data_IF_476166301979
#
_entry.id   IF_476166301979
#
_cell.length_a   1.000
_cell.length_b   1.000
_cell.length_c   1.000
_cell.angle_alpha   90.00
_cell.angle_beta   90.00
_cell.angle_gamma   90.00
#
_symmetry.space_group_name_H-M   'P 1'
#
loop_
_entity.id
_entity.type
_entity.pdbx_description
1 polymer ?
#
# COMPACT_ATOMS: atom_id res chain seq x y z
N UNK A 1 -7.31 23.89 11.23
CA UNK A 1 -6.25 22.66 10.35
C UNK A 1 -6.07 21.60 11.64
N UNK A 2 -6.66 20.78 11.71
CA UNK A 2 -6.62 20.10 12.70
C UNK A 2 -5.27 18.70 12.49
N UNK A 3 -4.37 19.36 13.48
CA UNK A 3 -3.15 18.72 13.40
C UNK A 3 -3.22 17.27 13.77
N UNK A 4 -3.01 16.80 12.24
CA UNK A 4 -2.85 15.30 12.08
C UNK A 4 -2.00 14.53 12.63
N UNK A 5 -2.18 13.89 14.04
CA UNK A 5 -0.85 13.24 14.43
C UNK A 5 -0.41 12.06 14.99
N UNK A 6 -1.85 11.27 14.27
CA UNK A 6 -1.90 9.75 14.45
C UNK A 6 -2.23 9.42 12.35
N UNK A 7 -1.25 8.09 11.76
CA UNK A 7 -1.63 7.35 10.85
C UNK A 7 -3.19 7.52 10.72
N UNK A 8 -3.97 6.60 11.72
CA UNK A 8 -5.31 6.52 11.36
C UNK A 8 -6.51 7.90 11.48
N UNK A 9 -6.07 8.99 11.58
CA UNK A 9 -6.61 9.88 11.37
C UNK A 9 -6.26 10.49 9.95
N UNK A 10 -4.83 10.25 9.25
CA UNK A 10 -4.57 10.32 8.19
C UNK A 10 -5.58 9.74 6.85
N UNK A 11 -5.37 8.20 7.17
CA UNK A 11 -6.51 7.50 6.57
C UNK A 11 -7.81 7.70 6.64
N UNK A 12 -8.68 7.80 7.32
CA UNK A 12 -9.69 8.02 7.83
C UNK A 12 -9.75 9.61 7.05
N UNK A 13 -9.34 10.16 7.02
CA UNK A 13 -9.25 11.69 5.92
C UNK A 13 -8.78 11.48 4.77
N UNK A 14 -8.36 10.68 4.22
CA UNK A 14 -8.22 10.02 3.11
C UNK A 14 -9.49 9.51 2.23
N UNK A 15 -10.16 8.53 3.04
CA UNK A 15 -11.76 7.74 3.22
C UNK A 15 -12.52 9.11 3.11
N UNK A 16 -12.54 9.84 3.83
CA UNK A 16 -13.71 10.71 3.75
C UNK A 16 -13.46 11.89 2.15
N UNK A 17 -12.41 12.00 1.80
CA UNK A 17 -11.93 13.01 1.28
C UNK A 17 -12.29 12.55 -0.13
N UNK A 18 -12.43 10.84 -0.17
CA UNK A 18 -12.60 10.30 -1.54
C UNK A 18 -14.31 9.71 -1.46
N UNK A 19 -15.13 9.89 -0.46
CA UNK A 19 -16.19 9.19 -0.23
C UNK A 19 -17.14 8.80 -0.92
N UNK A 20 -17.31 10.14 -1.99
CA UNK A 20 -18.22 10.33 -3.00
C UNK A 20 -17.81 9.17 -4.36
N UNK A 21 -16.69 8.88 -4.69
CA UNK A 21 -15.86 7.91 -5.72
C UNK A 21 -16.22 7.00 -4.91
N UNK A 22 -15.71 6.27 -3.80
CA UNK A 22 -16.10 5.33 -3.10
C UNK A 22 -17.16 4.68 -3.28
N UNK A 23 -18.21 5.59 -2.81
CA UNK A 23 -20.07 5.31 -2.94
C UNK A 23 -20.56 4.81 -4.40
N UNK A 24 -19.58 5.43 -5.55
CA UNK A 24 -19.63 5.36 -7.01
C UNK A 24 -19.15 3.81 -7.33
N UNK A 25 -17.99 3.40 -6.76
CA UNK A 25 -17.28 2.42 -7.19
C UNK A 25 -18.00 1.20 -6.12
N UNK A 26 -18.32 1.45 -5.03
CA UNK A 26 -18.95 0.16 -4.41
C UNK A 26 -20.11 1.14 -3.37
N UNK A 27 -21.46 0.92 -4.13
CA UNK A 27 -22.53 1.31 -3.46
C UNK A 27 -22.87 0.60 -2.49
N UNK A 28 -23.36 1.57 -1.33
CA UNK A 28 -23.94 0.80 0.40
C UNK A 28 -22.55 0.47 0.75
N UNK A 29 -21.27 0.33 0.21
CA UNK A 29 -20.33 -0.21 1.64
C UNK A 29 -20.46 0.72 2.91
N UNK A 30 -20.70 -0.11 3.88
CA UNK A 30 -20.32 -0.02 5.37
C UNK A 30 -18.90 -0.23 6.23
N UNK A 31 -19.33 1.03 6.82
CA UNK A 31 -18.14 0.59 7.76
C UNK A 31 -16.85 0.51 7.25
N UNK A 32 -16.25 1.69 6.08
CA UNK A 32 -14.97 1.57 5.60
C UNK A 32 -13.68 2.23 6.75
N UNK A 33 -14.70 3.15 7.53
CA UNK A 33 -14.05 3.74 8.67
C UNK A 33 -14.21 3.24 9.63
N UNK A 34 -13.93 1.56 9.86
CA UNK A 34 -13.62 0.84 11.15
C UNK A 34 -12.50 0.24 11.14
N UNK A 35 -12.38 -0.01 12.05
CA UNK A 35 -10.25 -0.51 12.57
C UNK A 35 -10.06 -1.19 11.84
N UNK A 36 -10.85 -1.82 11.34
CA UNK A 36 -10.52 -3.29 10.72
C UNK A 36 -10.15 -3.52 9.68
N UNK A 37 -10.84 -2.32 8.56
CA UNK A 37 -10.00 -1.68 6.76
C UNK A 37 -9.15 -0.66 7.23
N UNK A 38 -8.18 -0.20 8.54
CA UNK A 38 -7.01 0.53 8.22
C UNK A 38 -6.22 -0.60 8.55
N UNK A 39 -6.73 -1.67 9.87
CA UNK A 39 -5.84 -2.81 10.44
C UNK A 39 -5.49 -3.93 8.80
N UNK A 40 -6.20 -4.24 7.72
CA UNK A 40 -6.27 -4.83 6.79
C UNK A 40 -4.89 -3.83 6.07
N UNK A 41 -5.35 -2.71 5.59
CA UNK A 41 -4.52 -2.13 4.68
C UNK A 41 -3.08 -1.69 5.41
N UNK A 42 -2.86 -2.10 6.10
CA UNK A 42 -1.56 -1.84 7.29
C UNK A 42 -0.59 -3.08 6.64
N UNK A 43 -1.46 -4.56 7.01
CA UNK A 43 -1.05 -5.27 6.53
C UNK A 43 -0.35 -5.82 4.89
N UNK A 44 -0.44 -4.64 4.01
CA UNK A 44 -0.39 -4.63 2.41
C UNK A 44 0.84 -3.25 2.50
N UNK A 45 0.75 -2.72 3.45
CA UNK A 45 1.94 -2.01 3.53
C UNK A 45 2.92 -2.36 4.44
N UNK A 46 2.82 -3.18 4.76
CA UNK A 46 4.13 -4.00 5.75
C UNK A 46 4.94 -4.88 4.32
N UNK A 47 4.31 -5.13 3.52
CA UNK A 47 4.96 -6.03 2.67
C UNK A 47 5.48 -4.93 1.54
N UNK A 48 5.59 -3.86 1.41
CA UNK A 48 6.58 -2.82 1.08
C UNK A 48 7.15 -2.36 1.77
N UNK A 49 6.97 -2.04 3.08
CA UNK A 49 7.67 -1.50 4.16
C UNK A 49 8.79 -2.95 4.46
N UNK A 50 8.64 -3.87 4.45
CA UNK A 50 9.44 -4.70 5.06
C UNK A 50 10.13 -5.30 3.88
N UNK A 51 10.16 -5.19 2.47
CA UNK A 51 10.38 -5.94 1.19
C UNK A 51 12.32 -4.75 1.60
N UNK A 52 13.10 -6.05 1.70
CA UNK A 52 14.61 -5.17 1.67
C UNK A 52 14.70 -4.96 -0.01
N UNK A 53 15.28 -3.87 0.74
CA UNK A 53 15.62 -2.85 -0.76
C UNK A 53 17.03 -2.61 -1.14
N UNK A 54 17.49 -3.35 -1.94
CA UNK A 54 18.91 -3.01 -2.96
C UNK A 54 18.90 -2.10 -3.85
N UNK A 55 19.95 -1.15 -4.24
CA UNK A 55 20.20 -0.37 -5.46
C UNK A 55 20.95 -1.15 -6.05
N UNK A 56 20.45 -1.36 -6.98
CA UNK A 56 21.23 -1.67 -8.36
C UNK A 56 22.94 -0.62 -8.59
N UNK A 57 23.95 -1.39 -8.87
CA UNK A 57 25.10 -0.43 -8.83
C UNK A 57 24.95 -0.11 -10.16
N UNK A 58 25.60 0.95 -10.19
CA UNK A 58 25.66 1.88 -11.89
C UNK A 58 24.28 2.40 -12.42
N UNK A 59 23.28 2.03 -11.86
CA UNK A 59 21.93 2.43 -12.33
C UNK A 59 21.08 3.20 -11.51
N UNK A 60 20.21 3.99 -11.20
CA UNK A 60 19.55 4.34 -10.64
C UNK A 60 18.20 3.65 -10.28
N UNK A 61 18.14 2.55 -10.37
CA UNK A 61 17.13 1.25 -9.64
C UNK A 61 17.47 0.67 -8.52
N UNK A 62 16.13 0.60 -7.47
CA UNK A 62 16.31 -0.55 -6.66
C UNK A 62 15.32 -1.92 -6.62
N UNK A 63 15.75 -3.17 -6.19
CA UNK A 63 15.11 -4.26 -6.41
C UNK A 63 14.64 -4.07 -4.81
N UNK A 64 13.37 -4.59 -4.82
CA UNK A 64 13.12 -5.38 -3.81
C UNK A 64 12.87 -6.79 -3.35
N UNK A 65 13.12 -7.10 -2.59
CA UNK A 65 12.56 -8.63 -2.03
C UNK A 65 11.64 -8.51 -1.00
N UNK A 66 10.47 -8.80 -1.46
CA UNK A 66 8.87 -8.88 -0.89
C UNK A 66 9.16 -10.31 -0.33
N UNK A 67 8.78 -10.73 0.97
CA UNK A 67 8.25 -11.77 1.97
C UNK A 67 7.04 -12.22 1.85
N UNK A 68 7.55 -13.46 1.49
CA UNK A 68 6.47 -14.44 1.53
C UNK A 68 5.39 -14.54 2.48
N UNK A 69 5.58 -14.49 4.11
CA UNK A 69 5.22 -14.20 5.20
C UNK A 69 4.00 -13.20 5.37
N UNK A 70 4.58 -11.81 4.97
CA UNK A 70 3.95 -10.89 4.61
C UNK A 70 3.27 -11.08 3.74
N UNK A 71 2.75 -11.43 2.54
CA UNK A 71 2.32 -11.85 1.46
C UNK A 71 0.92 -12.82 2.18
N UNK A 72 1.21 -13.69 2.53
CA UNK A 72 0.57 -14.69 3.40
C UNK A 72 -0.19 -14.28 4.01
N UNK A 73 0.14 -13.50 5.12
CA UNK A 73 -1.41 -12.55 6.32
C UNK A 73 -1.99 -11.36 5.61
N UNK A 74 -1.50 -10.98 5.05
CA UNK A 74 -2.39 -10.01 3.91
C UNK A 74 -3.54 -10.58 3.43
N UNK A 75 -3.14 -11.51 2.76
CA UNK A 75 -3.58 -12.56 2.29
C UNK A 75 -4.76 -13.60 2.97
N UNK A 76 -4.83 -13.86 3.98
CA UNK A 76 -5.30 -14.59 5.25
C UNK A 76 -6.33 -13.18 5.61
N UNK A 77 -5.25 -12.55 5.83
CA UNK A 77 -6.34 -11.39 6.79
C UNK A 77 -7.20 -10.68 6.02
N UNK A 78 -7.03 -10.84 4.37
CA UNK A 78 -8.39 -10.51 3.17
C UNK A 78 -9.97 -11.40 3.48
N UNK A 79 -8.90 -12.62 3.41
CA UNK A 79 -10.22 -14.05 3.43
C UNK A 79 -11.06 -13.22 4.55
N UNK A 80 -10.55 -13.46 5.52
CA UNK A 80 -11.15 -13.09 7.15
C UNK A 80 -11.93 -11.93 7.06
N UNK A 81 -11.80 -10.77 6.65
CA UNK A 81 -12.06 -10.05 6.50
C UNK A 81 -13.60 -9.77 5.44
N UNK A 82 -13.30 -10.90 4.25
CA UNK A 82 -14.29 -10.83 3.71
C UNK A 82 -15.52 -12.02 4.03
N UNK A 83 -15.24 -12.93 4.70
CA UNK A 83 -16.26 -13.66 5.20
C UNK A 83 -16.46 -13.11 6.23
N UNK A 84 -16.08 -12.20 7.47
CA UNK A 84 -16.65 -11.57 8.09
C UNK A 84 -17.77 -10.17 7.98
N UNK A 85 -17.16 -9.89 6.85
CA UNK A 85 -18.29 -8.70 6.61
C UNK A 85 -18.98 -9.18 5.20
N UNK A 86 -19.60 -10.09 4.70
CA UNK A 86 -19.94 -10.75 4.15
C UNK A 86 -19.64 -10.16 2.51
N UNK A 87 -18.21 -9.73 2.16
CA UNK A 87 -17.91 -9.04 0.83
C UNK A 87 -17.84 -10.07 -0.31
N UNK A 88 -18.73 -9.65 -1.32
CA UNK A 88 -19.40 -10.30 -2.27
C UNK A 88 -18.11 -9.64 -3.12
N UNK A 89 -17.97 -8.38 -3.35
CA UNK A 89 -17.05 -7.66 -4.64
C UNK A 89 -15.87 -7.56 -3.85
N UNK A 90 -15.05 -8.59 -4.59
CA UNK A 90 -13.52 -8.86 -3.70
C UNK A 90 -13.00 -7.70 -4.23
N UNK A 91 -12.92 -7.90 -5.95
CA UNK A 91 -12.07 -6.83 -7.14
C UNK A 91 -12.62 -5.21 -6.56
N UNK A 92 -13.27 -4.61 -5.82
CA UNK A 92 -13.40 -3.32 -5.47
C UNK A 92 -12.81 -3.19 -4.08
N UNK A 93 -12.86 -4.35 -3.36
CA UNK A 93 -12.30 -4.19 -2.22
C UNK A 93 -11.20 -4.46 -2.13
N UNK A 94 -10.12 -5.21 -3.23
CA UNK A 94 -9.11 -4.98 -3.65
C UNK A 94 -8.51 -3.48 -3.62
N UNK A 95 -9.44 -2.94 -5.01
CA UNK A 95 -9.00 -1.95 -5.43
C UNK A 95 -8.94 -0.69 -4.30
N UNK A 96 -9.56 -0.34 -3.71
CA UNK A 96 -9.51 0.36 -2.11
C UNK A 96 -8.01 -0.01 -1.22
N UNK A 97 -8.16 -1.35 -1.31
CA UNK A 97 -6.94 -1.70 -0.83
C UNK A 97 -5.43 -1.34 -1.44
N UNK A 98 -5.64 -1.64 -2.79
CA UNK A 98 -4.42 -0.59 -3.17
C UNK A 98 -4.49 0.97 -3.28
N UNK A 99 -5.38 1.49 -3.13
CA UNK A 99 -5.48 2.81 -3.09
C UNK A 99 -5.17 3.50 -1.57
N UNK A 100 -5.42 2.87 -0.83
CA UNK A 100 -4.96 3.09 0.67
C UNK A 100 -4.49 3.30 1.39
N UNK A 101 -3.46 1.75 0.93
CA UNK A 101 -2.77 0.66 1.80
C UNK A 101 -1.68 1.82 2.09
N UNK A 102 -1.11 2.54 1.44
CA UNK A 102 -0.12 3.57 1.50
C UNK A 102 -0.41 4.57 2.73
N UNK A 103 -1.90 5.29 2.76
CA UNK A 103 -2.00 5.75 3.95
C UNK A 103 -1.75 5.62 5.41
N UNK A 104 -1.99 4.14 5.25
CA UNK A 104 -2.33 3.24 6.55
C UNK A 104 -0.75 3.17 6.95
N UNK A 105 -0.03 3.89 7.28
CA UNK A 105 1.47 4.05 7.83
C UNK A 105 2.21 5.09 8.78
N UNK A 106 2.43 4.72 9.95
CA UNK A 106 2.66 5.85 11.11
C UNK A 106 3.53 6.72 10.16
N UNK A 107 3.58 7.76 10.16
CA UNK A 107 4.82 9.18 9.97
C UNK A 107 6.22 9.43 10.18
N UNK A 108 6.20 8.30 11.54
CA UNK A 108 7.59 8.32 11.89
C UNK A 108 8.54 6.84 11.70
N UNK A 109 7.81 6.29 11.07
CA UNK A 109 8.00 4.87 11.08
C UNK A 109 9.41 5.42 9.68
N UNK A 110 10.28 4.22 10.14
CA UNK A 110 11.70 4.81 9.23
C UNK A 110 11.71 4.19 8.21
N UNK A 111 11.18 3.09 8.14
CA UNK A 111 10.75 1.90 6.91
C UNK A 111 10.30 2.84 5.62
N UNK A 112 9.61 3.68 5.77
CA UNK A 112 8.95 4.44 5.04
C UNK A 112 9.94 5.67 3.74
N UNK A 113 11.13 5.41 3.95
CA UNK A 113 11.98 6.30 3.90
C UNK A 113 12.02 6.44 2.33
N UNK A 114 11.59 7.48 1.75
CA UNK A 114 11.13 7.37 0.17
C UNK A 114 12.65 8.46 0.34
N UNK A 115 13.01 8.72 -1.75
CA UNK A 115 14.19 9.20 -1.88
C UNK A 115 14.28 9.63 -3.41
N UNK A 116 15.00 9.99 -3.48
CA UNK A 116 15.50 10.01 -5.20
C UNK A 116 16.71 9.52 -5.25
N UNK A 117 17.38 8.50 -5.94
CA UNK A 117 18.68 7.65 -6.10
C UNK A 117 19.14 8.43 -7.25
N UNK A 118 20.25 9.11 -7.11
CA UNK A 118 21.00 9.71 -8.29
C UNK A 118 22.20 8.62 -8.59
N UNK A 119 22.28 8.96 -9.81
CA UNK A 119 23.59 7.80 -10.28
C UNK A 119 24.86 8.58 -9.41
N UNK A 120 25.57 6.66 -9.13
CA UNK A 120 27.04 7.08 -8.84
C UNK A 120 27.92 8.03 -8.90
N UNK A 121 27.72 8.72 -10.18
CA UNK A 121 28.59 9.80 -10.73
C UNK A 121 28.13 10.96 -10.80
N UNK A 122 27.08 11.30 -10.25
CA UNK A 122 26.16 12.43 -10.19
C UNK A 122 26.90 13.95 -10.00
N UNK A 123 27.35 14.36 -10.90
CA UNK A 123 27.69 16.06 -11.01
C UNK A 123 26.39 16.50 -10.78
N UNK A 124 26.88 17.26 -9.17
CA UNK A 124 25.54 18.38 -8.78
C UNK A 124 25.10 19.92 -10.07
N UNK A 125 26.21 19.85 -10.57
CA UNK A 125 25.96 21.02 -11.83
C UNK A 125 25.24 20.09 -12.96
N UNK A 126 24.69 18.86 -13.25
CA UNK A 126 24.17 18.14 -14.25
C UNK A 126 22.48 18.56 -13.88
N UNK A 127 21.82 18.67 -14.83
CA UNK A 127 20.16 18.70 -14.65
C UNK A 127 19.41 17.50 -15.09
N UNK A 128 20.10 16.26 -15.50
CA UNK A 128 19.48 15.25 -15.33
C UNK A 128 19.75 14.30 -13.77
N UNK A 129 18.26 14.20 -13.64
CA UNK A 129 18.29 14.15 -12.15
C UNK A 129 17.49 12.01 -12.08
N UNK A 130 17.74 12.06 -11.01
CA UNK A 130 17.52 10.35 -10.57
C UNK A 130 16.25 10.22 -10.94
N UNK A 131 16.19 8.62 -10.30
CA UNK A 131 14.22 8.47 -9.99
C UNK A 131 14.39 8.46 -8.61
N UNK A 132 12.86 8.77 -8.59
CA UNK A 132 12.28 8.99 -7.47
C UNK A 132 11.10 7.56 -6.64
N UNK A 133 11.46 7.07 -5.44
CA UNK A 133 11.22 5.85 -5.08
C UNK A 133 10.01 6.48 -4.10
N UNK A 134 8.79 5.86 -3.88
CA UNK A 134 8.19 6.23 -2.74
C UNK A 134 7.79 4.46 -2.38
N UNK A 135 8.94 4.19 -1.24
CA UNK A 135 8.49 2.87 -0.37
C UNK A 135 7.41 2.65 0.24
N UNK A 136 6.13 3.26 0.62
CA UNK A 136 5.08 2.94 1.16
C UNK A 136 4.20 2.32 -0.03
N UNK A 137 4.96 2.51 -1.30
CA UNK A 137 3.79 1.82 -2.38
C UNK A 137 4.45 0.33 -3.07
N UNK A 138 3.76 -0.40 -3.36
CA UNK A 138 3.64 -1.36 -3.95
C UNK A 138 3.98 -1.30 -5.61
N UNK A 139 4.86 -1.44 -6.40
CA UNK A 139 5.09 -1.42 -7.76
C UNK A 139 3.75 -1.80 -7.69
N UNK A 140 3.52 -1.37 -9.35
CA UNK A 140 2.02 -2.18 -9.94
C UNK A 140 1.74 -3.76 -10.20
N UNK A 141 3.07 -3.89 -10.87
CA UNK A 141 3.33 -5.74 -11.55
C UNK A 141 3.17 -6.07 -10.02
N UNK A 142 3.79 -6.29 -8.98
CA UNK A 142 4.06 -6.75 -7.72
C UNK A 142 2.63 -6.69 -7.04
N UNK A 143 1.80 -5.78 -6.78
CA UNK A 143 0.61 -5.21 -6.35
C UNK A 143 -0.43 -6.86 -7.25
N UNK A 144 -0.49 -6.65 -8.50
CA UNK A 144 -1.19 -7.36 -9.55
C UNK A 144 -1.04 -8.85 -9.73
N UNK A 145 0.48 -9.14 -8.97
CA UNK A 145 0.37 -10.46 -8.56
C UNK A 145 0.01 -11.18 -7.35
N UNK A 146 0.09 -10.16 -6.31
CA UNK A 146 -0.58 -10.24 -5.11
C UNK A 146 -1.92 -10.01 -5.11
N UNK A 147 -2.45 -9.29 -6.11
CA UNK A 147 -4.05 -9.52 -6.34
C UNK A 147 -4.70 -10.35 -6.35
N UNK A 148 -3.72 -11.18 -7.79
CA UNK A 148 -3.96 -12.52 -8.07
C UNK A 148 -4.26 -13.46 -7.00
N UNK A 149 -2.82 -13.61 -6.33
CA UNK A 149 -2.81 -14.48 -5.66
C UNK A 149 -3.91 -14.91 -4.37
N UNK A 150 -4.14 -13.41 -4.03
CA UNK A 150 -5.04 -13.05 -3.07
C UNK A 150 -7.29 -13.48 -3.17
N UNK A 151 -7.35 -13.16 -4.23
CA UNK A 151 -8.07 -13.74 -5.31
C UNK A 151 -8.43 -15.06 -5.66
N UNK A 152 -7.21 -15.91 -5.85
CA UNK A 152 -7.39 -17.61 -5.85
C UNK A 152 -7.76 -17.79 -4.63
N UNK A 153 -7.14 -17.65 -3.56
CA UNK A 153 -7.15 -17.72 -2.18
C UNK A 153 -8.13 -17.86 -1.68
N UNK A 154 -9.08 -16.76 -1.97
CA UNK A 154 -10.50 -16.62 -1.75
C UNK A 154 -11.49 -17.49 -2.18
N UNK A 155 -11.55 -17.27 -3.58
CA UNK A 155 -12.47 -18.18 -4.40
C UNK A 155 -12.11 -19.81 -4.55
N UNK A 156 -10.70 -20.38 -4.04
CA UNK A 156 -10.63 -21.64 -4.15
C UNK A 156 -10.73 -22.58 -2.62
#
# INVERSE_FOLDING_TARGET
MSVINDSKDYFYLGLQNKKEQIDLLWPGVENLESTQFYELCQKYSDIALNAIKQRIPGTCDVQGCFQFADIEIAKRATKDYVVDREIEDVDTLLSLIHEFHSHAVAWDDKRTTSGRVLPENYNYQSIYGGQYFNFKELPEDIWGDIATEVKEYICG
#
